data_IF_715725827600
#
_entry.id   IF_715725827600
#
_cell.length_a   1.000
_cell.length_b   1.000
_cell.length_c   1.000
_cell.angle_alpha   90.00
_cell.angle_beta   90.00
_cell.angle_gamma   90.00
#
_symmetry.space_group_name_H-M   'P 1'
#
loop_
_entity.id
_entity.type
_entity.pdbx_description
1 polymer ?
#
# COMPACT_ATOMS: atom_id res chain seq x y z
N UNK A 1 -8.70 -21.38 3.51
CA UNK A 1 -7.72 -21.05 3.14
C UNK A 1 -7.68 -20.06 2.50
N UNK A 2 -8.31 -20.34 0.94
CA UNK A 2 -8.60 -19.96 -0.15
C UNK A 2 -8.81 -18.11 0.19
N UNK A 3 -9.57 -17.96 1.73
CA UNK A 3 -10.43 -16.57 1.84
C UNK A 3 -9.42 -15.81 2.13
N UNK A 4 -8.18 -15.99 2.81
CA UNK A 4 -6.93 -15.42 3.75
C UNK A 4 -6.69 -15.00 2.41
N UNK A 5 -6.44 -15.28 1.22
CA UNK A 5 -5.95 -14.45 0.19
C UNK A 5 -6.88 -13.59 -0.61
N UNK A 6 -7.98 -14.17 -1.11
CA UNK A 6 -8.56 -13.44 -1.97
C UNK A 6 -9.32 -12.41 -1.44
N UNK A 7 -9.20 -11.98 0.26
CA UNK A 7 -9.94 -10.72 1.11
C UNK A 7 -8.71 -9.47 0.88
N UNK A 8 -7.93 -9.70 1.36
CA UNK A 8 -6.46 -8.80 1.14
C UNK A 8 -6.15 -8.41 -0.41
N UNK A 9 -6.45 -9.13 -1.57
CA UNK A 9 -6.18 -9.08 -2.64
C UNK A 9 -7.58 -8.14 -3.30
N UNK A 10 -8.63 -8.42 -3.32
CA UNK A 10 -9.98 -7.56 -3.20
C UNK A 10 -9.53 -6.26 -2.57
N UNK A 11 -9.06 -6.21 -1.40
CA UNK A 11 -8.92 -4.73 -0.69
C UNK A 11 -7.64 -3.89 -1.56
N UNK A 12 -6.51 -5.21 -1.99
CA UNK A 12 -5.67 -3.89 -2.62
C UNK A 12 -5.94 -3.25 -3.63
N UNK A 13 -7.12 -4.28 -4.38
CA UNK A 13 -7.68 -3.93 -5.52
C UNK A 13 -8.03 -2.25 -5.38
N UNK A 14 -9.02 -2.06 -4.60
CA UNK A 14 -10.34 -1.22 -4.04
C UNK A 14 -9.34 -0.10 -3.99
N UNK A 15 -8.26 -0.41 -3.11
CA UNK A 15 -7.06 0.90 -2.60
C UNK A 15 -6.51 1.28 -3.88
N UNK A 16 -6.24 0.39 -4.98
CA UNK A 16 -5.38 0.91 -6.15
C UNK A 16 -6.40 1.92 -7.20
N UNK A 17 -7.61 1.61 -7.43
CA UNK A 17 -8.86 2.30 -7.77
C UNK A 17 -8.98 3.02 -7.02
N UNK A 18 -8.96 3.66 -5.89
CA UNK A 18 -9.35 4.93 -4.85
C UNK A 18 -8.65 5.66 -5.16
N UNK A 19 -7.07 5.19 -5.77
CA UNK A 19 -5.87 6.08 -5.99
C UNK A 19 -6.00 6.38 -7.93
N UNK A 20 -7.39 6.25 -8.40
CA UNK A 20 -7.41 6.42 -9.86
C UNK A 20 -6.30 5.38 -10.36
N UNK A 21 -5.58 4.50 -10.17
CA UNK A 21 -5.14 3.57 -10.26
C UNK A 21 -5.47 2.27 -11.38
N UNK A 22 -4.99 1.23 -11.85
CA UNK A 22 -5.92 0.59 -12.16
C UNK A 22 -5.84 -1.03 -11.00
N UNK A 23 -7.32 -1.43 -10.69
CA UNK A 23 -7.54 -2.07 -9.66
C UNK A 23 -6.30 -3.32 -9.86
N UNK A 24 -6.70 -4.06 -10.96
CA UNK A 24 -5.57 -5.64 -11.76
C UNK A 24 -4.44 -5.41 -11.25
N UNK A 25 -3.91 -4.49 -11.30
CA UNK A 25 -2.63 -4.11 -11.14
C UNK A 25 -2.09 -4.92 -9.44
N UNK A 26 -3.04 -4.60 -8.59
CA UNK A 26 -2.69 -5.88 -7.67
C UNK A 26 -2.67 -7.20 -7.45
N UNK A 27 -3.06 -7.99 -9.00
CA UNK A 27 -2.59 -8.83 -8.97
C UNK A 27 -1.43 -9.25 -9.61
N UNK A 28 -0.77 -8.86 -10.25
CA UNK A 28 0.44 -8.91 -10.97
C UNK A 28 1.69 -8.18 -10.27
N UNK A 29 2.45 -9.37 -9.96
CA UNK A 29 3.46 -8.81 -8.70
C UNK A 29 4.39 -7.78 -9.07
N UNK A 30 4.94 -7.79 -10.65
CA UNK A 30 5.65 -6.58 -10.72
C UNK A 30 5.15 -5.26 -10.34
N UNK A 31 3.62 -5.65 -11.36
CA UNK A 31 3.13 -4.51 -11.64
C UNK A 31 2.26 -3.54 -10.53
N UNK A 32 1.97 -4.76 -9.28
CA UNK A 32 1.68 -3.76 -8.29
C UNK A 32 2.35 -3.23 -7.47
N UNK A 33 3.81 -3.71 -7.53
CA UNK A 33 4.88 -2.74 -6.94
C UNK A 33 5.10 -1.30 -7.79
N UNK A 34 5.26 -1.52 -8.70
CA UNK A 34 5.26 -0.15 -9.66
C UNK A 34 3.76 0.83 -9.50
N UNK A 35 2.73 0.28 -9.44
CA UNK A 35 1.18 1.24 -9.07
C UNK A 35 1.34 1.40 -7.65
N UNK A 36 2.32 0.92 -6.67
CA UNK A 36 1.86 0.87 -5.32
C UNK A 36 3.24 2.26 -5.13
N UNK A 37 4.51 2.15 -6.10
CA UNK A 37 4.99 3.29 -6.14
C UNK A 37 4.40 4.55 -6.40
N UNK A 38 3.82 4.74 -7.82
CA UNK A 38 3.24 5.71 -8.11
C UNK A 38 2.09 6.15 -7.31
N UNK A 39 1.02 5.64 -6.37
CA UNK A 39 0.46 6.07 -5.40
C UNK A 39 0.96 6.40 -4.26
N UNK A 40 2.38 6.07 -3.78
CA UNK A 40 3.16 6.73 -2.62
C UNK A 40 3.63 7.58 -2.73
N UNK A 41 4.11 7.95 -4.79
CA UNK A 41 5.12 9.23 -5.09
C UNK A 41 6.12 8.91 -5.17
N UNK A 42 6.55 7.46 -4.69
CA UNK A 42 8.42 7.23 -5.12
C UNK A 42 8.58 6.61 -6.24
N UNK A 43 9.73 6.88 -6.61
CA UNK A 43 10.42 6.52 -8.30
C UNK A 43 10.65 4.96 -7.98
N UNK A 44 10.13 4.12 -9.00
CA UNK A 44 10.34 2.56 -9.60
C UNK A 44 10.93 2.23 -9.54
N UNK A 45 12.49 3.02 -9.10
CA UNK A 45 14.42 2.29 -8.91
C UNK A 45 14.12 1.82 -7.12
N UNK A 46 13.23 2.00 -6.36
CA UNK A 46 13.17 1.83 -5.32
C UNK A 46 12.71 0.14 -4.97
N UNK A 47 12.39 -0.86 -5.94
CA UNK A 47 11.92 -2.07 -6.12
C UNK A 47 13.57 -2.59 -5.88
N UNK A 48 15.06 -2.00 -6.38
CA UNK A 48 15.97 -2.59 -6.46
C UNK A 48 15.94 -2.76 -4.46
N UNK A 49 15.81 -1.72 -3.92
CA UNK A 49 16.10 -1.25 -2.88
C UNK A 49 15.58 -2.74 -1.46
N UNK A 50 14.15 -3.21 -1.70
CA UNK A 50 13.88 -4.62 -1.64
C UNK A 50 14.74 -5.79 -1.53
N UNK A 51 15.76 -5.84 -2.76
CA UNK A 51 16.84 -6.79 -3.30
C UNK A 51 17.96 -6.81 -1.77
N UNK A 52 18.06 -5.88 -1.28
CA UNK A 52 18.66 -5.68 0.22
C UNK A 52 18.02 -6.32 1.24
N UNK A 53 18.74 -7.55 1.76
CA UNK A 53 17.99 -8.15 2.30
C UNK A 53 18.00 -7.47 4.23
N UNK A 54 18.79 -6.52 4.44
CA UNK A 54 19.02 -6.20 5.57
C UNK A 54 17.89 -4.99 5.89
N UNK A 55 18.16 -4.25 4.42
CA UNK A 55 17.58 -3.18 4.32
C UNK A 55 15.86 -2.88 4.05
N UNK A 56 15.51 -4.02 3.15
CA UNK A 56 14.29 -4.44 3.01
C UNK A 56 12.86 -4.27 3.74
N UNK A 57 13.31 -4.35 5.45
CA UNK A 57 12.37 -4.63 6.33
C UNK A 57 12.13 -2.84 6.74
N UNK A 58 12.93 -1.96 6.85
CA UNK A 58 12.61 -0.40 6.88
C UNK A 58 12.25 0.12 5.70
N UNK A 59 12.30 -0.35 4.41
CA UNK A 59 11.45 0.17 2.72
C UNK A 59 10.15 -0.20 3.12
N UNK A 60 9.41 -1.56 3.59
CA UNK A 60 8.22 -1.89 3.73
C UNK A 60 7.49 -1.66 4.67
N UNK A 61 8.37 -0.60 5.88
CA UNK A 61 7.74 -0.19 7.08
C UNK A 61 7.25 0.77 6.26
N UNK A 62 8.21 1.94 6.00
CA UNK A 62 8.27 3.03 4.96
C UNK A 62 7.17 3.03 3.72
N UNK A 63 7.43 2.29 3.25
CA UNK A 63 6.68 1.98 1.99
C UNK A 63 5.25 2.00 2.20
N UNK A 64 4.69 1.35 3.31
CA UNK A 64 3.03 1.15 4.00
C UNK A 64 2.81 2.26 5.15
N UNK A 65 4.22 3.27 5.54
CA UNK A 65 3.56 4.01 6.02
C UNK A 65 2.79 5.56 4.87
N UNK A 66 3.77 5.61 4.43
CA UNK A 66 3.67 6.49 2.69
C UNK A 66 2.14 5.93 2.42
N UNK A 67 2.17 4.91 1.93
CA UNK A 67 0.88 4.33 1.23
C UNK A 67 -0.69 5.14 2.26
N UNK A 68 -0.24 4.78 4.31
CA UNK A 68 -1.20 4.93 5.00
C UNK A 68 -1.69 6.38 4.74
N UNK A 69 -0.71 7.15 4.63
CA UNK A 69 -0.43 8.99 4.89
C UNK A 69 -1.32 9.23 3.64
N UNK A 70 -0.79 8.57 2.68
CA UNK A 70 -1.38 9.46 1.47
C UNK A 70 -2.85 8.92 1.13
N UNK A 71 -3.86 8.68 2.03
CA UNK A 71 -5.22 7.86 2.41
C UNK A 71 -5.60 8.85 4.03
N UNK A 72 -4.22 10.10 3.95
CA UNK A 72 -4.97 10.51 5.54
C UNK A 72 -4.74 9.72 6.74
N UNK A 73 -4.14 8.81 7.39
CA UNK A 73 -3.79 8.26 7.96
C UNK A 73 -2.53 8.42 8.81
N UNK A 74 -2.83 7.88 10.35
CA UNK A 74 -1.76 8.73 11.25
C UNK A 74 -0.54 7.12 10.94
N UNK A 75 0.61 7.42 11.59
CA UNK A 75 1.86 6.45 11.91
C UNK A 75 0.93 5.22 12.57
N UNK A 76 0.35 5.08 13.55
CA UNK A 76 -0.61 4.30 14.35
C UNK A 76 -1.38 3.36 13.43
N UNK A 77 -1.93 3.65 12.71
CA UNK A 77 -2.47 3.20 11.47
C UNK A 77 -1.64 2.18 10.58
N UNK A 78 -0.07 2.60 10.40
CA UNK A 78 0.81 1.66 10.03
C UNK A 78 0.81 0.66 10.70
N UNK A 79 1.11 0.70 12.18
CA UNK A 79 1.47 -0.17 12.98
C UNK A 79 0.07 -1.45 12.65
N UNK A 80 -0.63 -1.03 13.25
CA UNK A 80 -2.22 -1.55 13.07
C UNK A 80 -1.97 -2.54 11.54
N UNK A 81 -1.34 -1.93 10.36
CA UNK A 81 -1.19 -2.42 8.97
C UNK A 81 -0.21 -3.51 8.79
N UNK A 82 1.06 -3.23 9.67
CA UNK A 82 2.16 -3.75 9.79
C UNK A 82 1.99 -5.89 10.50
N UNK A 83 1.42 -5.14 11.85
CA UNK A 83 1.17 -6.16 12.47
C UNK A 83 -0.09 -7.19 12.23
N UNK A 84 -1.53 -6.28 11.49
CA UNK A 84 -2.72 -6.58 11.51
C UNK A 84 -2.83 -7.02 9.44
N UNK A 85 -2.34 -6.75 9.19
CA UNK A 85 -2.67 -6.63 7.85
C UNK A 85 -3.94 -6.77 7.03
N UNK A 86 -4.36 -7.99 7.32
CA UNK A 86 -6.03 -9.05 7.04
C UNK A 86 -6.65 -8.27 7.18
N UNK A 87 -6.54 -6.94 8.32
CA UNK A 87 -7.81 -5.84 8.59
C UNK A 87 -7.48 -4.98 8.39
N UNK A 88 -6.43 -4.14 8.33
CA UNK A 88 -6.29 -2.73 8.28
C UNK A 88 -6.17 -2.25 7.20
N UNK A 89 -5.83 -3.51 6.07
CA UNK A 89 -5.77 -3.05 4.33
C UNK A 89 -7.25 -3.09 3.85
N UNK A 90 -7.84 -4.14 4.15
CA UNK A 90 -9.25 -4.13 4.16
C UNK A 90 -9.99 -2.44 4.41
N UNK A 91 -9.58 -2.08 5.79
CA UNK A 91 -10.82 -0.86 6.51
C UNK A 91 -9.73 -0.03 5.48
N UNK A 92 -8.63 0.17 5.03
CA UNK A 92 -8.35 1.37 4.03
C UNK A 92 -8.93 1.01 2.58
N UNK A 93 -8.90 0.14 2.08
CA UNK A 93 -9.46 -0.11 0.99
C UNK A 93 -11.15 0.00 0.55
N UNK A 94 -11.98 -0.58 1.73
CA UNK A 94 -13.24 -0.59 1.79
C UNK A 94 -13.52 0.60 2.59
N UNK A 95 -12.98 1.21 3.65
CA UNK A 95 -13.89 2.61 4.57
C UNK A 95 -13.83 3.97 3.65
N UNK A 96 -14.16 4.81 4.39
CA UNK A 96 -14.31 6.13 4.25
C UNK A 96 -13.17 6.52 3.21
N UNK A 97 -11.80 6.48 3.64
CA UNK A 97 -10.59 6.71 3.35
C UNK A 97 -10.54 7.33 1.74
N UNK A 98 -10.52 8.65 1.55
CA UNK A 98 -10.35 9.35 0.21
C UNK A 98 -8.60 8.95 -0.29
N UNK A 99 -7.98 8.74 -1.06
CA UNK A 99 -6.93 8.82 -1.49
C UNK A 99 -6.44 10.30 -1.88
N UNK A 100 -5.82 11.66 -0.66
CA UNK A 100 -5.39 12.66 -0.67
C UNK A 100 -4.25 12.95 -1.67
N UNK A 101 -3.45 12.04 -1.78
CA UNK A 101 -2.35 12.50 -2.87
C UNK A 101 -1.12 11.45 -2.56
N UNK A 102 0.07 11.30 -3.16
CA UNK A 102 1.42 10.90 -2.71
C UNK A 102 1.98 11.34 -1.51
N UNK A 103 2.18 10.45 -0.93
CA UNK A 103 2.57 10.22 0.58
C UNK A 103 1.27 11.61 1.64
N UNK A 104 0.56 12.16 1.19
CA UNK A 104 0.19 13.05 1.51
C UNK A 104 -0.13 14.32 1.64
N UNK A 105 0.61 14.81 0.55
CA UNK A 105 1.03 15.90 -0.27
C UNK A 105 1.64 16.93 0.02
N UNK A 106 1.60 17.26 1.80
CA UNK A 106 2.43 17.63 2.63
C UNK A 106 2.24 17.52 3.77
N UNK A 107 3.18 16.67 4.48
CA UNK A 107 3.76 17.05 5.54
C UNK A 107 4.51 18.28 5.92
#
# INVERSE_FOLDING_TARGET
MLFLILIPLIAMWKLFEKANQPGWAAIIPIYNLIVFMEIIGKPWWWIFLWMIPSLNFIWIIWGWNLMVKSFGKSEGFTVGVILLSIIFIPILGFGDSKYIGPAGLKQ
#
